data_IF_969296631986
#
_entry.id   IF_969296631986
#
_cell.length_a   1.000
_cell.length_b   1.000
_cell.length_c   1.000
_cell.angle_alpha   90.00
_cell.angle_beta   90.00
_cell.angle_gamma   90.00
#
_symmetry.space_group_name_H-M   'P 1'
#
loop_
_entity.id
_entity.type
_entity.pdbx_description
1 polymer ?
#
# COMPACT_ATOMS: atom_id res chain seq x y z
N UNK A 1 18.61 23.30 7.29
CA UNK A 1 19.61 22.07 8.27
C UNK A 1 18.46 21.04 8.08
N UNK A 2 18.80 19.78 6.95
CA UNK A 2 17.69 18.84 6.84
C UNK A 2 18.29 17.75 7.89
N UNK A 3 17.28 17.76 9.08
CA UNK A 3 17.46 16.81 10.26
C UNK A 3 17.43 15.22 9.60
N UNK A 4 18.52 14.44 9.80
CA UNK A 4 17.89 13.14 9.56
C UNK A 4 16.89 12.52 9.80
N UNK A 5 15.83 11.89 8.81
CA UNK A 5 14.96 11.02 8.55
C UNK A 5 13.18 12.68 8.69
N UNK A 6 14.03 13.89 8.26
CA UNK A 6 12.75 14.47 8.19
C UNK A 6 12.50 14.87 6.95
N UNK A 7 11.43 15.28 6.24
CA UNK A 7 11.40 15.55 5.22
C UNK A 7 10.11 17.17 5.09
N UNK A 8 11.05 18.09 5.13
CA UNK A 8 10.55 19.31 5.77
C UNK A 8 10.53 19.48 7.23
N UNK A 9 9.04 19.44 7.77
CA UNK A 9 9.02 19.78 9.14
C UNK A 9 8.48 17.92 9.58
N UNK A 10 8.21 17.04 8.86
CA UNK A 10 7.35 15.73 8.48
C UNK A 10 8.69 14.73 8.89
N UNK A 11 7.67 13.62 9.29
CA UNK A 11 9.13 12.37 9.67
C UNK A 11 9.70 12.23 10.84
N UNK A 12 10.88 12.16 11.24
CA UNK A 12 11.23 11.86 12.79
C UNK A 12 11.79 10.20 12.95
N UNK A 13 11.85 9.98 14.64
CA UNK A 13 11.78 8.91 15.43
C UNK A 13 11.71 9.20 16.35
N UNK A 14 10.39 8.73 16.52
CA UNK A 14 9.52 9.14 18.00
C UNK A 14 9.44 7.77 18.42
N UNK A 15 10.42 6.74 18.81
CA UNK A 15 10.82 5.82 19.12
C UNK A 15 11.25 5.80 21.14
N UNK A 16 10.85 5.14 21.44
CA UNK A 16 11.46 4.60 23.09
C UNK A 16 12.50 4.60 22.97
N UNK A 17 13.20 4.64 24.21
CA UNK A 17 14.84 4.57 23.99
C UNK A 17 15.11 3.26 23.91
N UNK A 18 14.69 1.94 24.49
CA UNK A 18 14.63 0.83 24.34
C UNK A 18 14.83 0.07 22.80
N UNK A 19 14.25 0.73 21.82
CA UNK A 19 14.70 0.51 20.88
C UNK A 19 15.46 1.20 19.68
N UNK A 20 16.36 1.99 20.32
CA UNK A 20 17.04 3.17 20.11
C UNK A 20 18.42 2.34 19.17
N UNK A 21 18.38 1.07 19.97
CA UNK A 21 19.86 0.38 19.07
C UNK A 21 19.73 -0.54 18.21
N UNK A 22 18.16 -0.85 17.84
CA UNK A 22 17.98 -2.03 16.70
C UNK A 22 17.61 -0.72 15.78
N UNK A 23 16.97 0.43 15.99
CA UNK A 23 16.81 1.67 14.60
C UNK A 23 18.15 1.63 14.65
N UNK A 24 19.23 1.97 15.13
CA UNK A 24 20.64 2.32 15.14
C UNK A 24 21.22 1.07 14.03
N UNK A 25 21.03 -0.09 14.20
CA UNK A 25 21.31 -0.87 13.40
C UNK A 25 21.00 -0.97 12.34
N UNK A 26 19.59 -0.66 11.98
CA UNK A 26 19.15 -0.90 10.41
C UNK A 26 18.95 -0.20 10.08
N UNK A 27 19.38 1.44 10.60
CA UNK A 27 19.97 2.42 9.55
C UNK A 27 21.18 2.00 8.73
N UNK A 28 22.32 1.79 9.49
CA UNK A 28 23.42 1.78 9.41
C UNK A 28 23.51 0.16 8.11
N UNK A 29 22.57 -1.11 8.10
CA UNK A 29 22.81 -1.85 7.07
C UNK A 29 21.79 -1.77 6.11
N UNK A 30 20.60 -0.35 6.38
CA UNK A 30 20.09 0.27 4.96
C UNK A 30 21.10 1.21 4.59
N UNK A 31 21.57 2.12 5.24
CA UNK A 31 22.81 2.88 4.60
C UNK A 31 23.58 2.28 3.62
N UNK A 32 24.33 0.98 4.09
CA UNK A 32 25.42 0.25 3.53
C UNK A 32 25.01 -0.50 2.15
N UNK A 33 24.07 -0.87 2.44
CA UNK A 33 22.85 -1.25 1.05
C UNK A 33 22.76 -0.47 -0.12
N UNK A 34 22.15 0.70 0.71
CA UNK A 34 21.54 1.64 -0.69
C UNK A 34 22.97 2.40 -1.04
N UNK A 35 24.41 2.02 -0.76
CA UNK A 35 25.35 2.44 -1.03
C UNK A 35 25.80 1.36 -2.16
N UNK A 36 25.47 -0.09 -1.91
CA UNK A 36 26.03 -1.29 -2.59
C UNK A 36 25.47 -1.00 -3.51
N UNK A 37 25.90 -1.43 -4.74
CA UNK A 37 25.08 -1.93 -6.35
C UNK A 37 24.94 -3.21 -6.79
N UNK A 38 25.79 -3.62 -5.94
CA UNK A 38 25.46 -5.22 -5.85
C UNK A 38 24.19 -5.65 -4.83
N UNK A 39 23.85 -5.24 -4.10
CA UNK A 39 22.21 -5.48 -3.43
C UNK A 39 21.51 -5.09 -4.14
N UNK A 40 21.32 -3.76 -5.24
CA UNK A 40 20.36 -3.22 -6.14
C UNK A 40 20.20 -4.31 -7.14
N UNK A 41 21.59 -4.88 -7.64
CA UNK A 41 21.51 -6.06 -8.54
C UNK A 41 20.66 -7.10 -8.13
N UNK A 42 21.50 -7.81 -6.94
CA UNK A 42 20.90 -9.27 -6.25
C UNK A 42 19.19 -9.15 -6.50
N UNK A 43 18.41 -7.69 -5.70
CA UNK A 43 17.22 -7.58 -5.45
C UNK A 43 16.78 -7.49 -6.94
N UNK A 44 16.84 -6.73 -8.28
CA UNK A 44 16.58 -6.65 -9.22
C UNK A 44 16.28 -8.69 -9.24
N UNK A 45 17.43 -9.05 -9.61
CA UNK A 45 17.59 -10.91 -10.06
C UNK A 45 16.70 -11.47 -9.13
N UNK A 46 16.09 -11.03 -8.16
CA UNK A 46 15.47 -11.77 -7.20
C UNK A 46 13.80 -11.25 -7.71
N UNK A 47 13.87 -10.10 -7.54
CA UNK A 47 12.08 -9.80 -8.13
C UNK A 47 11.98 -9.85 -9.68
N UNK A 48 13.03 -10.27 -10.52
CA UNK A 48 12.91 -10.62 -12.16
C UNK A 48 12.29 -12.24 -12.15
N UNK A 49 13.31 -12.76 -11.14
CA UNK A 49 13.18 -14.34 -11.30
C UNK A 49 12.04 -14.92 -10.72
N UNK A 50 11.57 -14.22 -9.50
CA UNK A 50 10.14 -14.24 -8.56
C UNK A 50 9.20 -13.85 -8.69
N UNK A 51 9.11 -12.42 -8.87
CA UNK A 51 7.86 -11.82 -9.21
C UNK A 51 8.02 -11.49 -10.28
N UNK A 52 8.67 -11.85 -11.34
CA UNK A 52 8.66 -11.34 -12.99
C UNK A 52 8.90 -9.90 -13.38
N UNK A 53 9.17 -9.10 -12.23
CA UNK A 53 9.51 -7.60 -13.22
C UNK A 53 10.49 -7.73 -14.12
N UNK A 54 10.24 -6.52 -15.12
CA UNK A 54 9.29 -5.65 -14.49
C UNK A 54 7.60 -6.13 -14.93
N UNK A 55 6.41 -5.35 -14.33
CA UNK A 55 5.42 -5.34 -14.42
C UNK A 55 5.11 -4.35 -15.44
N UNK A 56 4.05 -4.37 -16.83
CA UNK A 56 3.74 -4.25 -17.73
C UNK A 56 3.31 -2.85 -17.18
N UNK A 57 2.96 -1.88 -17.81
CA UNK A 57 1.86 -1.08 -18.70
C UNK A 57 1.50 -1.44 -19.53
N UNK A 58 0.18 -1.42 -19.39
CA UNK A 58 -1.05 -1.77 -20.23
C UNK A 58 -1.79 -0.82 -20.76
N UNK A 59 -1.59 -0.39 -21.93
CA UNK A 59 -3.10 0.61 -22.70
C UNK A 59 -3.89 -0.47 -22.96
N UNK A 60 -4.98 0.69 -21.89
CA UNK A 60 -6.03 0.37 -21.53
C UNK A 60 -7.29 1.44 -22.37
N UNK A 61 -7.00 0.54 -23.76
CA UNK A 61 -7.84 1.00 -25.28
C UNK A 61 -9.12 1.47 -25.21
N UNK A 62 -10.13 0.54 -24.02
CA UNK A 62 -11.82 0.27 -24.49
C UNK A 62 -11.74 1.32 -23.16
N UNK A 63 -11.12 1.49 -22.01
CA UNK A 63 -11.49 2.92 -20.97
C UNK A 63 -10.99 4.56 -21.67
N UNK A 64 -9.93 3.99 -23.15
CA UNK A 64 -9.58 5.35 -23.46
C UNK A 64 -10.63 5.59 -24.23
N UNK A 65 -11.24 4.73 -25.15
CA UNK A 65 -12.37 5.27 -26.41
C UNK A 65 -13.44 5.21 -25.26
N UNK A 66 -13.54 5.04 -24.47
CA UNK A 66 -15.13 5.43 -23.36
C UNK A 66 -15.04 7.01 -22.98
N UNK A 67 -13.97 7.61 -22.55
CA UNK A 67 -14.11 8.89 -22.09
C UNK A 67 -13.64 10.10 -23.33
N UNK A 68 -12.88 9.26 -24.62
CA UNK A 68 -12.65 9.82 -25.67
C UNK A 68 -11.75 10.88 -25.05
N UNK A 69 -10.90 11.52 -24.15
CA UNK A 69 -10.03 12.07 -23.68
C UNK A 69 -8.79 11.67 -23.71
N UNK A 70 -7.65 11.43 -22.71
CA UNK A 70 -6.36 10.86 -22.89
C UNK A 70 -6.53 9.61 -22.58
N UNK A 71 -5.37 9.21 -23.25
CA UNK A 71 -4.66 7.66 -23.20
C UNK A 71 -4.19 6.96 -22.46
N UNK A 72 -5.37 6.00 -21.88
CA UNK A 72 -5.10 5.79 -20.42
C UNK A 72 -4.51 4.53 -20.09
N UNK A 73 -3.18 4.60 -19.83
CA UNK A 73 -2.09 3.05 -18.92
C UNK A 73 -1.92 2.89 -17.83
N UNK A 74 -2.09 1.36 -17.45
CA UNK A 74 -2.70 0.80 -16.42
C UNK A 74 -1.05 0.24 -15.91
N UNK A 75 -0.21 0.70 -14.80
CA UNK A 75 0.58 -0.12 -14.66
C UNK A 75 0.46 -0.70 -13.45
N UNK A 76 0.81 -2.59 -14.09
CA UNK A 76 -0.14 -3.67 -13.64
C UNK A 76 0.90 -4.28 -12.35
N UNK A 77 1.13 -3.37 -11.53
CA UNK A 77 1.35 -4.38 -10.13
C UNK A 77 0.78 -5.44 -9.21
N UNK A 78 -0.80 -5.56 -9.81
CA UNK A 78 -1.61 -6.56 -9.45
C UNK A 78 -0.96 -7.86 -10.03
N UNK A 79 -0.16 -7.77 -11.00
CA UNK A 79 0.69 -9.05 -11.82
C UNK A 79 1.84 -9.67 -10.73
N UNK A 80 1.96 -8.87 -10.10
CA UNK A 80 3.79 -8.85 -9.05
C UNK A 80 3.24 -10.72 -8.62
N UNK A 81 3.66 -11.58 -7.93
CA UNK A 81 3.87 -12.82 -7.53
C UNK A 81 3.09 -11.52 -5.62
N UNK A 82 2.26 -12.96 -5.47
CA UNK A 82 1.78 -12.12 -4.43
C UNK A 82 0.07 -11.22 -4.61
N UNK A 83 -0.02 -10.36 -5.87
CA UNK A 83 -0.75 -9.73 -6.51
C UNK A 83 -0.86 -8.65 -6.31
N UNK A 84 0.25 -7.85 -5.32
CA UNK A 84 0.15 -6.78 -5.33
C UNK A 84 1.60 -5.76 -5.22
N UNK A 85 1.66 -4.71 -5.24
CA UNK A 85 2.72 -3.96 -5.10
C UNK A 85 3.91 -4.39 -3.71
N UNK A 86 3.02 -4.76 -2.47
CA UNK A 86 3.88 -5.14 -1.27
C UNK A 86 5.11 -6.25 -1.71
N UNK A 87 5.13 -6.73 -2.74
CA UNK A 87 5.96 -8.02 -2.35
C UNK A 87 7.48 -7.15 -3.25
N UNK A 88 7.37 -5.98 -3.81
CA UNK A 88 8.73 -5.17 -3.78
C UNK A 88 9.19 -5.11 -2.49
N UNK A 89 8.64 -4.10 -1.39
CA UNK A 89 9.08 -3.93 -0.17
C UNK A 89 9.15 -5.01 0.84
N UNK A 90 8.13 -6.26 0.94
CA UNK A 90 8.54 -7.46 1.45
C UNK A 90 10.10 -8.01 1.07
N UNK A 91 10.16 -7.85 -0.23
CA UNK A 91 11.80 -9.11 -0.69
C UNK A 91 12.85 -8.27 -0.16
N UNK A 92 12.84 -6.75 -0.62
CA UNK A 92 14.20 -5.96 -0.71
C UNK A 92 14.08 -5.80 1.44
N UNK A 93 12.88 -5.83 1.99
CA UNK A 93 13.26 -6.31 3.29
C UNK A 93 14.20 -7.52 3.73
N UNK A 94 13.64 -8.75 3.20
CA UNK A 94 14.10 -9.87 3.08
C UNK A 94 15.42 -9.88 3.31
N UNK A 95 15.67 -9.56 2.18
CA UNK A 95 17.30 -9.43 1.91
C UNK A 95 18.17 -7.97 3.07
N UNK A 96 17.52 -7.72 3.47
CA UNK A 96 18.23 -6.64 4.67
C UNK A 96 18.16 -7.51 5.81
N UNK A 97 17.34 -8.19 6.34
CA UNK A 97 16.61 -9.40 7.20
C UNK A 97 18.24 -10.61 6.74
N UNK A 98 18.44 -10.72 5.94
CA UNK A 98 19.51 -11.91 6.16
C UNK A 98 20.74 -11.12 5.83
N UNK A 99 21.16 -10.03 5.31
CA UNK A 99 22.10 -9.21 5.83
C UNK A 99 22.63 -8.52 7.05
N UNK A 100 21.38 -8.90 8.24
CA UNK A 100 21.63 -8.45 10.03
C UNK A 100 21.59 -9.95 10.46
N UNK A 101 21.74 -10.89 9.60
CA UNK A 101 21.62 -12.58 10.34
C UNK A 101 20.49 -12.73 10.97
N UNK A 102 19.62 -11.95 10.71
CA UNK A 102 18.19 -11.98 12.02
C UNK A 102 17.46 -13.59 10.83
N UNK A 103 17.12 -14.01 11.78
CA UNK A 103 15.95 -15.69 11.65
C UNK A 103 14.76 -15.66 11.98
N UNK A 104 14.01 -14.43 12.05
CA UNK A 104 13.02 -13.98 12.72
C UNK A 104 12.45 -12.65 12.18
N UNK A 105 11.10 -13.11 11.28
CA UNK A 105 10.25 -11.32 10.80
C UNK A 105 8.78 -11.75 11.49
N UNK A 106 8.84 -10.24 12.07
CA UNK A 106 7.12 -10.00 12.13
C UNK A 106 6.58 -8.82 11.64
N UNK A 107 5.26 -8.95 11.78
CA UNK A 107 5.00 -7.67 11.04
C UNK A 107 3.15 -7.46 11.31
N UNK A 108 2.44 -6.27 11.07
CA UNK A 108 1.19 -5.95 11.02
C UNK A 108 0.68 -6.23 10.07
N UNK A 109 -0.64 -6.94 10.27
CA UNK A 109 -1.87 -6.42 8.78
C UNK A 109 -3.00 -5.93 8.76
N UNK A 110 -3.71 -5.64 8.29
CA UNK A 110 -5.25 -4.93 8.37
C UNK A 110 -6.05 -6.08 7.37
N UNK A 111 -5.93 -5.57 5.63
CA UNK A 111 -6.90 -6.14 5.16
C UNK A 111 -6.52 -7.95 4.72
N UNK A 112 -4.43 -7.85 5.14
CA UNK A 112 -4.10 -8.80 4.81
C UNK A 112 -2.85 -9.25 3.99
N UNK A 113 -2.67 -8.35 3.30
CA UNK A 113 -1.83 -8.34 1.80
C UNK A 113 -0.58 -8.43 2.30
N UNK A 114 -0.35 -7.24 3.33
CA UNK A 114 1.05 -7.41 3.86
C UNK A 114 1.15 -8.25 4.32
N UNK A 115 0.79 -8.38 5.18
CA UNK A 115 0.81 -10.45 6.01
C UNK A 115 1.21 -11.49 5.07
N UNK A 116 0.57 -11.53 4.16
CA UNK A 116 0.87 -12.47 2.69
C UNK A 116 2.32 -12.61 2.26
N UNK A 117 2.31 -11.09 1.49
CA UNK A 117 3.64 -10.51 1.42
C UNK A 117 4.37 -11.11 2.46
N UNK A 118 4.51 -10.62 3.49
CA UNK A 118 5.85 -11.07 4.59
C UNK A 118 5.86 -12.62 4.94
N UNK A 119 4.75 -13.25 4.72
CA UNK A 119 4.79 -15.05 4.89
C UNK A 119 5.38 -15.42 3.67
N UNK A 120 4.69 -14.65 2.37
CA UNK A 120 5.72 -15.22 1.53
C UNK A 120 7.09 -14.98 1.20
N UNK A 121 7.52 -13.93 2.01
CA UNK A 121 9.24 -14.00 2.00
C UNK A 121 9.77 -14.39 2.83
N UNK A 122 9.13 -14.63 4.35
CA UNK A 122 10.07 -15.63 5.13
C UNK A 122 10.08 -16.71 4.64
N UNK A 123 8.55 -17.93 4.01
CA UNK A 123 9.22 -19.04 3.53
C UNK A 123 9.86 -18.87 2.74
N UNK A 124 10.39 -18.19 1.34
CA UNK A 124 11.45 -17.79 0.25
C UNK A 124 12.53 -17.62 1.01
N UNK A 125 13.01 -17.38 2.57
CA UNK A 125 14.01 -17.22 2.74
C UNK A 125 14.35 -17.72 3.94
N UNK A 126 13.72 -18.48 4.48
CA UNK A 126 13.72 -19.65 5.56
C UNK A 126 13.54 -18.91 7.12
N UNK A 127 12.80 -17.89 6.87
CA UNK A 127 12.48 -17.32 8.43
C UNK A 127 11.21 -17.51 9.14
N UNK A 128 11.42 -17.74 10.55
CA UNK A 128 10.32 -17.80 11.30
C UNK A 128 9.18 -16.51 10.98
N UNK A 129 8.35 -16.80 11.07
CA UNK A 129 6.84 -15.30 10.42
C UNK A 129 6.31 -15.35 11.79
N UNK A 130 6.06 -14.48 12.25
CA UNK A 130 5.11 -13.71 13.10
C UNK A 130 4.20 -12.95 12.38
N UNK A 131 2.69 -12.48 12.39
CA UNK A 131 1.89 -11.68 11.77
C UNK A 131 0.31 -11.42 12.84
N UNK A 132 1.15 -10.08 13.20
CA UNK A 132 -0.25 -9.57 14.48
C UNK A 132 -1.48 -9.08 13.37
N UNK A 133 -2.59 -9.27 13.71
CA UNK A 133 -3.83 -8.98 12.86
C UNK A 133 -5.07 -8.68 14.13
N UNK A 134 -5.36 -7.54 13.67
CA UNK A 134 -6.95 -7.47 14.43
C UNK A 134 -7.98 -7.97 14.79
N UNK A 135 -8.63 -8.62 15.76
CA UNK A 135 -9.13 -9.68 15.41
C UNK A 135 -10.52 -9.83 14.61
N UNK A 136 -11.31 -8.60 14.48
CA UNK A 136 -11.97 -8.26 13.58
C UNK A 136 -11.47 -8.51 12.10
N UNK A 137 -10.22 -7.97 11.67
CA UNK A 137 -9.63 -8.25 10.45
C UNK A 137 -9.38 -9.55 10.23
N UNK A 138 -9.06 -10.36 10.93
CA UNK A 138 -8.90 -12.09 11.26
C UNK A 138 -9.97 -12.56 10.45
N UNK A 139 -11.25 -12.18 11.02
CA UNK A 139 -12.56 -12.76 10.44
C UNK A 139 -12.84 -11.73 9.47
N UNK A 140 -12.86 -10.57 9.52
CA UNK A 140 -12.87 -9.79 7.80
C UNK A 140 -12.03 -10.88 6.71
N UNK A 141 -11.08 -11.03 7.05
CA UNK A 141 -10.06 -11.02 5.72
C UNK A 141 -9.77 -12.62 5.83
N UNK A 142 -10.43 -13.70 6.84
CA UNK A 142 -10.19 -15.09 6.81
C UNK A 142 -9.31 -15.59 5.43
N UNK A 143 -9.19 -15.48 4.24
CA UNK A 143 -8.72 -16.21 2.79
C UNK A 143 -7.25 -15.88 2.94
N UNK A 144 -7.08 -14.38 3.73
CA UNK A 144 -5.48 -13.94 3.76
C UNK A 144 -5.18 -14.68 5.28
N UNK A 145 -5.43 -15.14 6.19
CA UNK A 145 -5.19 -15.59 7.29
C UNK A 145 -4.93 -17.10 6.80
N UNK A 146 -5.88 -17.74 6.28
CA UNK A 146 -5.63 -19.10 5.47
C UNK A 146 -4.28 -18.57 4.71
N UNK A 147 -4.26 -18.00 3.73
CA UNK A 147 -2.97 -18.10 3.06
C UNK A 147 -1.38 -17.86 4.29
N UNK A 148 -1.65 -17.15 4.93
CA UNK A 148 -0.90 -16.57 5.56
C UNK A 148 0.02 -18.08 6.38
N UNK A 149 -1.09 -18.92 7.39
CA UNK A 149 -1.04 -20.02 8.01
C UNK A 149 -0.35 -21.47 6.78
N UNK A 150 -0.63 -21.13 5.56
CA UNK A 150 -0.16 -22.45 5.08
C UNK A 150 0.88 -22.00 4.06
N UNK A 151 1.41 -20.47 4.54
CA UNK A 151 2.76 -20.09 3.98
C UNK A 151 3.49 -20.43 5.19
N UNK A 152 3.06 -21.19 6.53
CA UNK A 152 4.38 -21.37 7.38
C UNK A 152 4.27 -20.47 8.39
N UNK A 153 3.31 -19.59 8.70
CA UNK A 153 3.31 -18.15 9.19
C UNK A 153 2.65 -18.19 10.80
N UNK A 154 2.85 -18.13 11.89
CA UNK A 154 1.91 -18.00 12.92
C UNK A 154 1.12 -16.59 12.86
N UNK A 155 -0.59 -16.75 12.94
CA UNK A 155 -0.87 -15.20 12.69
C UNK A 155 -1.78 -15.36 14.23
N UNK A 156 -1.23 -14.18 14.78
CA UNK A 156 -1.60 -13.95 16.09
C UNK A 156 -2.77 -13.16 15.95
N UNK A 157 -3.78 -13.49 16.50
CA UNK A 157 -5.25 -11.98 16.79
C UNK A 157 -4.79 -11.46 18.05
N UNK A 158 -4.99 -10.02 17.65
CA UNK A 158 -5.21 -9.00 18.50
C UNK A 158 -6.10 -8.57 19.05
N UNK A 159 -6.59 -9.15 20.66
CA UNK A 159 -7.79 -9.18 21.15
C UNK A 159 -8.13 -8.20 21.83
N UNK A 160 -7.33 -7.03 22.01
CA UNK A 160 -6.72 -5.99 22.90
C UNK A 160 -6.85 -4.74 22.16
N UNK A 161 -8.07 -3.04 23.24
CA UNK A 161 -8.03 -2.49 22.13
C UNK A 161 -9.07 -2.30 21.45
N UNK A 162 -8.64 -1.31 19.91
CA UNK A 162 -9.91 -1.50 18.71
C UNK A 162 -10.13 -2.88 18.26
N UNK A 163 -9.25 -3.29 18.38
CA UNK A 163 -8.99 -4.87 17.64
C UNK A 163 -8.63 -4.81 15.87
N UNK A 164 -7.90 -3.68 15.90
CA UNK A 164 -7.61 -3.35 14.15
C UNK A 164 -6.53 -3.43 14.35
N UNK A 165 -5.69 -2.46 13.02
CA UNK A 165 -4.20 -2.30 12.85
C UNK A 165 -3.59 -1.26 13.81
N UNK A 166 -4.17 -0.76 14.34
CA UNK A 166 -3.74 0.44 15.59
C UNK A 166 -3.48 -1.05 16.13
N UNK A 167 -4.06 -1.49 16.93
CA UNK A 167 -3.16 -2.49 17.92
C UNK A 167 -2.71 -3.51 17.56
N UNK A 168 -2.64 -3.97 16.22
CA UNK A 168 -1.69 -4.86 15.60
C UNK A 168 -0.08 -4.40 15.73
N UNK A 169 -0.15 -3.29 15.03
CA UNK A 169 1.43 -2.21 15.52
C UNK A 169 1.79 -2.48 16.76
N UNK A 170 0.73 -2.41 18.07
CA UNK A 170 1.70 -2.04 19.47
C UNK A 170 2.16 -3.21 19.63
N UNK A 171 1.17 -4.30 19.75
CA UNK A 171 1.81 -5.98 19.94
C UNK A 171 3.08 -5.94 18.91
N UNK A 172 2.98 -5.76 17.64
CA UNK A 172 4.28 -5.73 16.95
C UNK A 172 5.58 -4.99 17.65
N UNK A 173 5.24 -4.02 17.98
CA UNK A 173 6.54 -3.31 18.48
C UNK A 173 6.82 -4.02 19.93
N UNK A 174 5.61 -4.39 21.09
CA UNK A 174 5.89 -5.12 21.90
C UNK A 174 7.06 -6.40 22.08
N UNK A 175 6.65 -7.30 20.78
CA UNK A 175 7.30 -8.41 20.45
C UNK A 175 8.72 -8.03 19.85
N UNK A 176 9.31 -6.98 19.18
CA UNK A 176 10.35 -6.36 18.78
C UNK A 176 11.48 -6.10 20.07
N UNK A 177 10.46 -5.56 20.86
CA UNK A 177 11.77 -4.81 22.07
C UNK A 177 12.10 -6.26 22.58
N UNK A 178 11.14 -6.94 22.95
CA UNK A 178 11.10 -8.29 23.22
C UNK A 178 12.20 -9.21 22.74
N UNK A 179 12.05 -9.55 21.08
CA UNK A 179 13.05 -10.69 20.73
C UNK A 179 14.43 -9.56 19.52
N UNK A 180 14.95 -8.44 19.92
CA UNK A 180 15.70 -7.49 19.35
C UNK A 180 17.10 -8.57 18.53
N UNK A 181 17.11 -9.23 18.71
CA UNK A 181 18.44 -9.71 18.82
C UNK A 181 18.26 -10.89 17.51
N UNK A 182 16.99 -11.48 17.39
CA UNK A 182 16.82 -12.60 15.95
C UNK A 182 16.00 -11.57 15.54
N UNK A 183 14.98 -10.82 15.75
CA UNK A 183 13.78 -10.66 15.18
C UNK A 183 13.81 -9.33 14.32
N UNK A 184 13.63 -8.98 12.78
CA UNK A 184 13.04 -7.55 12.32
C UNK A 184 11.79 -7.67 12.14
N UNK A 185 11.54 -6.47 12.16
CA UNK A 185 9.69 -6.15 12.35
C UNK A 185 10.15 -5.10 10.68
N UNK A 186 9.20 -6.31 10.20
CA UNK A 186 8.77 -5.58 8.44
C UNK A 186 7.62 -4.66 8.18
N UNK A 187 7.79 -3.50 8.03
CA UNK A 187 7.01 -2.29 8.32
C UNK A 187 5.95 -2.41 6.82
N UNK A 188 4.63 -2.30 6.52
CA UNK A 188 3.83 -2.37 5.52
C UNK A 188 4.46 -1.21 4.32
N UNK A 189 4.50 -0.03 4.91
CA UNK A 189 4.26 1.16 4.16
C UNK A 189 5.35 2.20 4.66
N UNK A 190 5.05 3.17 3.82
CA UNK A 190 5.98 4.37 3.62
C UNK A 190 5.69 5.59 4.98
N UNK A 191 5.33 5.07 5.96
CA UNK A 191 5.13 5.73 7.04
C UNK A 191 5.99 4.79 8.56
N UNK A 192 5.78 5.67 9.49
CA UNK A 192 6.93 4.84 10.53
C UNK A 192 7.71 5.75 11.25
N UNK A 193 8.77 5.53 12.11
CA UNK A 193 9.93 5.86 12.37
C UNK A 193 10.99 5.63 11.13
N UNK A 194 11.79 6.93 10.99
CA UNK A 194 13.02 6.61 9.93
C UNK A 194 13.91 5.70 10.87
N UNK A 195 14.22 4.65 9.59
CA UNK A 195 14.56 4.54 8.03
C UNK A 195 13.15 3.81 7.37
N UNK A 196 12.06 3.49 8.27
CA UNK A 196 10.89 2.87 7.42
C UNK A 196 10.46 3.47 6.10
N UNK A 197 10.40 5.03 5.93
CA UNK A 197 9.55 5.47 5.27
C UNK A 197 10.43 5.97 3.90
N UNK A 198 11.77 5.80 4.20
CA UNK A 198 12.72 6.44 3.04
C UNK A 198 13.33 4.98 2.42
N UNK A 199 13.22 3.88 3.27
CA UNK A 199 13.97 2.69 2.75
C UNK A 199 12.49 1.66 1.74
N UNK A 200 11.28 1.94 2.92
CA UNK A 200 10.13 1.52 1.82
C UNK A 200 9.53 2.19 0.55
N UNK A 201 10.05 3.23 0.37
CA UNK A 201 9.88 4.24 -0.53
C UNK A 201 11.31 3.64 -1.42
N UNK A 202 12.20 3.25 -1.05
CA UNK A 202 12.98 3.02 -1.91
C UNK A 202 13.04 2.05 -2.44
N UNK A 203 12.90 0.71 -1.60
CA UNK A 203 11.93 -0.63 -2.74
C UNK A 203 10.96 -0.84 -3.37
N UNK A 204 9.71 0.37 -3.14
CA UNK A 204 8.92 0.64 -4.12
C UNK A 204 9.50 1.63 -5.35
N UNK A 205 10.41 2.16 -5.58
CA UNK A 205 10.68 3.13 -6.62
C UNK A 205 10.94 2.29 -7.77
N UNK A 206 11.36 0.69 -7.60
CA UNK A 206 11.09 0.18 -9.12
C UNK A 206 9.88 0.22 -9.67
N UNK A 207 8.59 0.68 -9.26
CA UNK A 207 7.44 0.69 -9.91
C UNK A 207 7.62 2.16 -10.83
N UNK A 208 8.02 3.75 -10.11
CA UNK A 208 8.34 4.48 -11.12
C UNK A 208 9.37 4.36 -12.15
N UNK A 209 10.51 3.17 -11.74
CA UNK A 209 11.15 3.38 -12.82
C UNK A 209 11.18 2.91 -14.13
N UNK A 210 10.58 1.73 -13.71
CA UNK A 210 9.69 1.12 -14.68
C UNK A 210 8.87 1.84 -15.74
N UNK A 211 7.55 2.24 -15.33
CA UNK A 211 6.45 3.18 -16.06
C UNK A 211 7.51 4.09 -16.46
N UNK A 212 7.81 5.03 -15.77
CA UNK A 212 9.14 5.81 -16.67
C UNK A 212 9.62 5.44 -18.24
N UNK A 213 10.25 4.11 -18.27
CA UNK A 213 11.05 3.65 -19.14
C UNK A 213 9.45 3.09 -20.14
N UNK A 214 8.75 2.83 -19.52
CA UNK A 214 7.71 2.00 -19.95
C UNK A 214 6.80 2.88 -21.03
N UNK A 215 6.67 3.82 -20.43
CA UNK A 215 5.55 5.72 -20.80
C UNK A 215 6.38 6.11 -21.96
N UNK A 216 8.03 6.05 -21.68
CA UNK A 216 8.14 6.90 -22.84
C UNK A 216 8.92 5.83 -24.04
N UNK A 217 8.72 4.57 -23.57
CA UNK A 217 8.89 3.74 -25.34
C UNK A 217 7.50 3.25 -25.92
N UNK A 218 5.92 3.65 -25.42
CA UNK A 218 5.48 3.05 -25.77
C UNK A 218 4.62 4.57 -26.39
N UNK A 219 4.97 5.52 -25.57
CA UNK A 219 3.96 6.66 -26.03
C UNK A 219 5.31 7.88 -26.33
N UNK A 220 5.95 7.79 -26.39
CA UNK A 220 7.08 9.13 -26.87
C UNK A 220 7.11 10.04 -26.15
N UNK A 221 6.34 10.36 -24.75
CA UNK A 221 7.09 11.48 -24.21
C UNK A 221 6.31 10.93 -22.92
N UNK A 222 6.14 11.79 -22.01
CA UNK A 222 5.75 11.69 -20.41
C UNK A 222 4.16 11.86 -20.09
N UNK A 223 3.57 11.29 -19.57
CA UNK A 223 2.38 11.25 -19.23
C UNK A 223 1.96 12.69 -18.63
N UNK A 224 0.63 13.18 -18.96
CA UNK A 224 0.47 14.60 -17.97
C UNK A 224 0.18 14.25 -16.39
N UNK A 225 -0.48 12.85 -15.97
CA UNK A 225 -1.00 12.47 -15.53
C UNK A 225 -0.46 11.30 -14.66
N UNK A 226 -0.11 11.06 -13.55
CA UNK A 226 0.05 9.87 -12.93
C UNK A 226 -0.60 9.57 -11.75
N UNK A 227 -1.58 8.48 -11.27
CA UNK A 227 -2.51 8.24 -10.50
C UNK A 227 -2.48 7.53 -9.27
N UNK A 228 -2.51 7.04 -8.03
CA UNK A 228 -1.96 6.29 -7.52
C UNK A 228 -2.98 6.30 -5.99
N UNK A 229 -3.48 5.15 -5.88
CA UNK A 229 -4.43 5.35 -4.29
C UNK A 229 -3.45 5.20 -3.04
N UNK A 230 -4.03 6.28 -1.91
CA UNK A 230 -2.96 6.45 -0.86
C UNK A 230 -3.84 5.75 0.37
N UNK A 231 -2.99 5.19 0.42
CA UNK A 231 -3.64 4.94 2.38
C UNK A 231 -2.15 5.03 3.34
N UNK A 232 -1.36 4.32 4.07
CA UNK A 232 -0.09 4.59 4.03
C UNK A 232 1.04 5.53 3.05
N UNK A 233 0.82 4.96 1.88
CA UNK A 233 1.15 5.87 0.24
C UNK A 233 2.09 5.23 -0.42
N UNK A 234 2.62 3.81 0.13
CA UNK A 234 3.75 3.35 -0.75
C UNK A 234 4.15 2.98 -1.85
N UNK A 235 2.73 2.52 -2.54
CA UNK A 235 2.37 2.38 -3.91
C UNK A 235 2.97 3.41 -4.65
N UNK A 236 1.90 4.40 -4.10
CA UNK A 236 2.19 6.26 -4.65
C UNK A 236 3.18 6.73 -4.73
N UNK A 237 4.17 6.61 -3.42
CA UNK A 237 4.89 6.96 -3.54
C UNK A 237 6.18 6.47 -4.50
N UNK A 238 5.99 4.98 -4.40
CA UNK A 238 6.93 3.70 -5.58
C UNK A 238 6.77 4.22 -6.71
N UNK A 239 5.46 4.70 -7.56
CA UNK A 239 5.11 5.31 -8.97
C UNK A 239 5.54 6.63 -9.12
N UNK A 240 5.04 7.50 -8.01
CA UNK A 240 5.85 9.17 -8.12
C UNK A 240 6.91 9.01 -8.06
N UNK A 241 8.13 8.33 -7.74
CA UNK A 241 9.99 8.79 -7.62
C UNK A 241 10.12 8.49 -9.42
N UNK A 242 9.00 8.14 -9.79
CA UNK A 242 9.63 8.17 -11.27
C UNK A 242 9.35 9.62 -12.26
N UNK A 243 8.71 10.69 -11.82
CA UNK A 243 8.48 11.50 -12.22
C UNK A 243 8.01 12.76 -11.41
N UNK A 244 8.59 12.59 -9.79
CA UNK A 244 9.22 13.55 -9.14
C UNK A 244 9.81 14.95 -9.58
N UNK A 245 10.49 14.83 -10.49
CA UNK A 245 11.50 15.77 -11.15
C UNK A 245 11.02 16.58 -12.52
N UNK A 246 9.57 16.13 -12.69
CA UNK A 246 9.26 16.55 -13.87
C UNK A 246 8.06 17.14 -13.57
N UNK A 247 7.88 18.83 -13.61
CA UNK A 247 7.19 19.53 -12.89
C UNK A 247 5.64 19.83 -13.95
N UNK A 248 6.19 19.15 -15.42
CA UNK A 248 4.66 18.88 -16.05
C UNK A 248 3.65 18.07 -15.77
N UNK A 249 4.29 17.09 -15.26
CA UNK A 249 4.01 15.54 -14.80
C UNK A 249 3.23 15.91 -13.15
N UNK A 250 1.68 15.64 -13.67
CA UNK A 250 0.39 15.96 -12.39
C UNK A 250 0.99 14.25 -11.69
N UNK A 251 1.12 14.49 -10.09
CA UNK A 251 1.30 13.98 -9.75
C UNK A 251 -0.39 13.78 -8.36
N UNK A 252 -1.15 12.58 -9.00
CA UNK A 252 -2.37 12.85 -7.82
C UNK A 252 -2.62 11.29 -7.07
N UNK A 253 -2.52 11.66 -5.69
CA UNK A 253 -3.02 10.68 -4.23
C UNK A 253 -4.34 10.48 -4.19
N UNK A 254 -4.79 9.14 -4.22
CA UNK A 254 -6.23 9.41 -4.02
C UNK A 254 -6.86 8.28 -2.75
N UNK A 255 -6.94 8.99 -1.95
CA UNK A 255 -7.24 8.44 -0.42
C UNK A 255 -8.54 8.34 -0.39
N UNK A 256 -9.43 7.26 0.12
CA UNK A 256 -10.54 6.60 0.98
C UNK A 256 -11.34 7.87 1.26
N UNK A 257 -12.51 8.26 0.54
CA UNK A 257 -13.56 9.06 0.67
C UNK A 257 -14.71 8.70 1.72
N UNK A 258 -14.61 7.08 1.61
CA UNK A 258 -15.53 6.76 2.65
C UNK A 258 -17.20 7.13 2.01
N UNK A 259 -17.86 6.99 3.13
CA UNK A 259 -19.35 7.08 2.78
C UNK A 259 -19.38 8.53 2.57
N UNK A 260 -18.38 9.70 2.15
CA UNK A 260 -18.34 11.31 1.80
C UNK A 260 -17.51 11.82 3.27
N UNK A 261 -16.94 13.10 2.65
CA UNK A 261 -15.70 13.53 3.68
C UNK A 261 -16.80 14.72 4.61
N UNK A 262 -18.11 14.85 4.41
CA UNK A 262 -18.82 15.24 5.16
C UNK A 262 -19.83 15.09 5.68
N UNK A 263 -19.59 13.29 6.20
CA UNK A 263 -20.03 12.45 6.93
C UNK A 263 -18.61 12.19 8.21
N UNK A 264 -18.43 12.73 8.50
CA UNK A 264 -16.39 12.50 9.10
C UNK A 264 -16.07 10.93 8.54
N UNK A 265 -17.28 9.81 7.78
CA UNK A 265 -16.63 8.78 8.22
C UNK A 265 -15.92 8.58 6.50
N UNK A 266 -14.49 8.89 6.84
CA UNK A 266 -13.50 8.83 5.73
C UNK A 266 -12.16 7.97 6.45
N UNK A 267 -11.00 7.87 5.38
CA UNK A 267 -9.71 8.08 5.42
C UNK A 267 -9.06 9.20 4.94
N UNK A 268 -9.48 9.89 3.72
CA UNK A 268 -8.97 10.93 3.63
C UNK A 268 -8.01 11.91 4.58
N UNK A 269 -7.01 12.42 4.44
CA UNK A 269 -6.01 12.74 5.77
C UNK A 269 -5.51 13.99 5.00
N UNK A 270 -5.35 14.15 3.74
CA UNK A 270 -4.76 15.33 3.14
C UNK A 270 -5.73 15.57 1.95
N UNK A 271 -6.41 15.07 1.58
CA UNK A 271 -7.72 15.54 0.29
C UNK A 271 -9.22 16.01 1.70
N UNK A 272 -9.10 15.98 2.98
CA UNK A 272 -10.14 16.71 3.99
C UNK A 272 -9.38 17.71 4.76
N UNK A 273 -10.20 18.59 5.72
CA UNK A 273 -10.16 19.61 6.28
C UNK A 273 -10.10 18.68 7.74
N UNK A 274 -9.94 17.53 7.92
CA UNK A 274 -10.01 16.73 9.46
C UNK A 274 -9.17 16.63 10.10
N UNK A 275 -8.09 16.17 9.31
CA UNK A 275 -6.51 15.96 9.91
C UNK A 275 -5.77 17.28 10.48
N UNK A 276 -5.06 16.76 11.33
CA UNK A 276 -4.01 17.87 11.70
C UNK A 276 -3.06 17.37 11.85
N UNK A 277 -1.50 17.93 12.13
CA UNK A 277 -0.15 17.15 11.96
C UNK A 277 -0.50 16.80 13.93
N UNK A 278 0.30 15.46 13.70
CA UNK A 278 0.25 14.54 15.31
C UNK A 278 1.69 14.18 15.15
N UNK A 279 1.82 13.35 15.93
CA UNK A 279 2.98 12.12 16.45
C UNK A 279 2.08 10.70 17.04
N UNK A 280 2.27 9.68 16.19
CA UNK A 280 1.76 8.59 16.76
C UNK A 280 2.69 7.39 15.68
N UNK A 281 2.79 6.34 16.18
CA UNK A 281 3.48 5.29 15.33
C UNK A 281 4.99 5.43 15.54
N UNK A 282 5.82 6.11 15.75
CA UNK A 282 7.02 6.85 15.64
C UNK A 282 7.46 7.90 14.75
N UNK A 283 6.48 8.25 14.30
CA UNK A 283 6.52 9.60 13.01
C UNK A 283 5.58 10.83 13.28
N UNK A 284 6.29 11.98 12.88
CA UNK A 284 5.37 12.74 13.14
C UNK A 284 4.92 13.56 10.99
N UNK A 285 3.13 13.89 10.98
CA UNK A 285 2.56 13.48 10.25
C UNK A 285 1.31 14.41 9.80
N UNK A 286 0.29 14.22 9.08
CA UNK A 286 -0.90 14.50 9.09
C UNK A 286 -1.69 13.34 9.61
N UNK A 287 -2.50 13.52 11.20
CA UNK A 287 -3.27 12.38 11.43
C UNK A 287 -4.87 12.70 11.19
N UNK A 288 -5.73 11.57 11.33
CA UNK A 288 -7.03 12.14 11.94
C UNK A 288 -7.52 12.20 12.99
N UNK A 289 -7.35 13.06 13.83
CA UNK A 289 -7.26 13.14 15.05
C UNK A 289 -8.56 14.51 15.80
N UNK A 290 -9.12 14.28 17.14
CA UNK A 290 -9.58 14.80 17.53
C UNK A 290 -8.70 16.42 18.22
N UNK A 291 -9.51 17.53 18.70
CA UNK A 291 -8.55 18.62 19.56
C UNK A 291 -7.42 18.02 20.19
N UNK A 292 -8.33 17.15 21.08
CA UNK A 292 -7.45 16.39 22.50
C UNK A 292 -6.16 15.36 21.54
N UNK A 293 -5.93 15.30 20.46
CA UNK A 293 -5.24 14.40 19.71
C UNK A 293 -5.56 12.76 20.04
N UNK A 294 -6.52 13.04 20.09
CA UNK A 294 -7.17 11.08 19.94
C UNK A 294 -7.42 10.91 18.61
N UNK A 295 -6.67 9.58 18.57
CA UNK A 295 -6.90 9.47 16.67
C UNK A 295 -8.61 8.83 16.69
N UNK A 296 -9.05 9.26 15.48
CA UNK A 296 -10.64 9.22 15.43
C UNK A 296 -10.77 8.05 14.71
N UNK A 297 -11.82 7.50 14.73
CA UNK A 297 -12.48 6.14 13.90
C UNK A 297 -12.22 6.36 12.28
N UNK A 298 -11.96 5.90 11.30
CA UNK A 298 -11.93 5.80 10.04
C UNK A 298 -12.70 4.77 9.21
N UNK A 299 -12.85 4.88 7.86
CA UNK A 299 -14.07 4.44 7.48
C UNK A 299 -13.53 4.29 5.93
N UNK A 300 -13.59 2.94 5.23
CA UNK A 300 -13.61 3.16 3.49
C UNK A 300 -13.97 1.54 3.49
N UNK A 301 -14.79 1.15 2.17
CA UNK A 301 -14.90 -0.30 1.59
C UNK A 301 -13.19 -1.15 1.13
N UNK A 302 -12.27 -0.32 0.91
CA UNK A 302 -10.75 -0.83 0.62
C UNK A 302 -10.23 -1.02 2.20
N UNK A 303 -10.19 -1.84 2.84
CA UNK A 303 -9.44 -1.98 4.17
C UNK A 303 -7.84 -2.08 4.01
N UNK A 304 -7.31 -2.03 2.85
CA UNK A 304 -6.03 -1.50 2.56
C UNK A 304 -5.83 0.37 2.61
N UNK A 305 -6.29 0.74 3.07
CA UNK A 305 -6.65 2.83 2.41
C UNK A 305 -7.48 2.95 4.03
N UNK A 306 -7.91 2.00 4.57
CA UNK A 306 -8.50 2.43 6.31
C UNK A 306 -7.61 2.40 7.27
N UNK A 307 -6.70 3.80 7.05
CA UNK A 307 -5.83 4.15 7.82
C UNK A 307 -5.38 6.03 8.02
N UNK A 308 -5.68 5.85 9.77
CA UNK A 308 -5.51 7.18 10.11
C UNK A 308 -4.49 8.17 10.12
N UNK A 309 -3.35 7.34 9.91
CA UNK A 309 -1.92 8.57 9.36
C UNK A 309 -1.59 8.19 7.93
N UNK A 310 -0.72 9.14 7.58
CA UNK A 310 -0.49 9.13 5.97
C UNK A 310 1.68 9.36 5.59
N UNK A 311 1.99 9.02 4.68
CA UNK A 311 3.28 9.30 4.76
C UNK A 311 3.96 10.43 5.27
N UNK A 312 4.95 10.59 5.36
CA UNK A 312 5.52 11.89 5.81
C UNK A 312 6.14 12.64 4.35
N UNK A 313 6.59 11.83 3.82
CA UNK A 313 7.05 12.69 2.38
C UNK A 313 5.82 12.70 1.26
N UNK A 314 4.62 12.29 1.60
CA UNK A 314 3.36 12.80 0.73
C UNK A 314 3.06 13.77 1.34
N UNK A 315 3.05 13.85 2.85
CA UNK A 315 2.84 15.01 3.27
C UNK A 315 4.04 16.60 3.46
N UNK A 316 5.03 16.12 2.73
CA UNK A 316 5.70 17.51 2.38
C UNK A 316 5.69 17.53 1.24
N UNK A 317 5.53 16.67 0.43
CA UNK A 317 5.27 17.19 -0.81
C UNK A 317 3.68 17.93 -1.83
N UNK A 318 2.88 17.31 -0.76
CA UNK A 318 1.83 17.65 -0.37
C UNK A 318 2.05 19.32 -0.41
N UNK A 319 1.96 19.47 0.94
CA UNK A 319 2.51 21.03 1.47
C UNK A 319 3.59 21.57 0.33
N UNK A 320 4.57 20.97 -0.01
CA UNK A 320 5.06 22.43 -1.02
C UNK A 320 4.46 22.08 -2.81
N UNK A 321 2.65 21.52 -2.98
CA UNK A 321 2.15 21.27 -4.28
C UNK A 321 2.76 20.97 -5.08
N UNK A 322 3.51 19.64 -4.39
CA UNK A 322 4.31 19.07 -6.21
C UNK A 322 3.07 17.51 -6.24
N UNK A 323 2.40 17.12 -5.11
CA UNK A 323 1.42 16.38 -5.08
C UNK A 323 0.07 16.67 -4.90
N UNK A 324 -1.00 16.61 -5.85
CA UNK A 324 -2.40 16.61 -5.55
C UNK A 324 -2.69 15.88 -4.84
N UNK A 325 -4.04 16.22 -4.08
CA UNK A 325 -4.83 15.18 -2.90
C UNK A 325 -6.29 14.89 -3.30
N UNK A 326 -6.89 13.62 -3.80
CA UNK A 326 -8.23 13.83 -4.19
C UNK A 326 -8.87 13.06 -2.96
N UNK A 327 -10.20 12.39 -3.04
CA UNK A 327 -10.77 11.54 -2.41
C UNK A 327 -11.67 10.72 -3.23
N UNK A 328 -11.61 9.97 -2.82
CA UNK A 328 -13.07 8.83 -3.86
C UNK A 328 -13.82 8.12 -2.43
N UNK A 329 -15.29 8.32 -2.89
CA UNK A 329 -16.16 7.48 -1.96
C UNK A 329 -16.33 6.08 -2.40
N UNK A 330 -16.91 5.35 -1.57
CA UNK A 330 -16.84 3.68 -1.79
C UNK A 330 -18.02 3.77 -2.63
N UNK A 331 -18.93 4.58 -3.20
CA UNK A 331 -20.06 4.24 -3.97
C UNK A 331 -19.51 4.41 -5.30
N UNK A 332 -18.69 5.48 -5.48
CA UNK A 332 -17.81 5.96 -6.80
C UNK A 332 -16.74 4.54 -6.95
N UNK A 333 -16.03 3.77 -6.08
CA UNK A 333 -14.95 2.99 -6.30
C UNK A 333 -15.67 1.93 -7.03
N UNK A 334 -17.16 1.45 -6.28
CA UNK A 334 -17.88 0.40 -6.55
C UNK A 334 -18.17 0.52 -8.53
N UNK A 335 -18.51 1.82 -8.55
CA UNK A 335 -18.94 2.13 -9.97
C UNK A 335 -17.68 1.89 -11.24
N UNK A 336 -16.48 2.67 -10.48
CA UNK A 336 -15.16 2.51 -11.07
C UNK A 336 -14.51 1.35 -11.25
N UNK A 337 -14.57 0.39 -10.49
CA UNK A 337 -14.73 -1.14 -10.47
C UNK A 337 -15.55 -2.21 -11.58
N UNK A 338 -16.53 -1.82 -11.55
CA UNK A 338 -17.51 -2.47 -12.69
C UNK A 338 -16.85 -1.86 -13.75
N UNK A 339 -17.01 -0.62 -14.14
CA UNK A 339 -16.78 -0.29 -15.45
C UNK A 339 -15.45 -0.42 -16.03
N UNK A 340 -14.14 -0.55 -15.02
CA UNK A 340 -12.84 -1.19 -15.32
C UNK A 340 -13.14 -3.20 -15.53
N UNK A 341 -13.54 -3.76 -14.79
CA UNK A 341 -13.90 -4.96 -15.33
C UNK A 341 -14.95 -5.43 -16.51
N UNK A 342 -15.41 -4.39 -16.87
CA UNK A 342 -16.51 -4.48 -18.01
C UNK A 342 -16.16 -3.78 -19.51
N UNK A 343 -14.56 -3.10 -19.14
CA UNK A 343 -14.21 -2.71 -20.46
C UNK A 343 -13.08 -2.90 -20.88
N UNK A 344 -12.15 -3.79 -19.88
CA UNK A 344 -10.83 -3.98 -19.84
C UNK A 344 -10.65 -5.76 -19.54
N UNK A 345 -11.82 -5.83 -18.77
CA UNK A 345 -11.30 -7.54 -18.20
C UNK A 345 -10.34 -7.36 -17.25
N UNK A 346 -10.44 -6.60 -16.84
CA UNK A 346 -9.11 -6.17 -15.36
C UNK A 346 -9.89 -5.98 -14.03
N UNK A 347 -9.53 -6.39 -12.90
CA UNK A 347 -10.24 -6.80 -12.00
C UNK A 347 -9.46 -6.02 -10.95
N UNK A 348 -9.40 -4.74 -10.38
CA UNK A 348 -8.46 -4.19 -9.67
C UNK A 348 -8.52 -4.52 -7.73
N UNK A 349 -7.80 -4.20 -7.29
CA UNK A 349 -8.20 -4.30 -5.71
C UNK A 349 -9.07 -3.17 -5.67
N UNK A 350 -9.94 -3.04 -4.85
CA UNK A 350 -10.89 -1.81 -4.07
C UNK A 350 -10.04 -0.84 -4.10
N UNK A 351 -8.86 -1.06 -3.27
CA UNK A 351 -7.40 0.21 -3.41
C UNK A 351 -7.37 1.03 -4.70
N UNK A 352 -6.82 0.06 -5.44
CA UNK A 352 -6.14 0.35 -6.79
C UNK A 352 -7.65 1.16 -7.22
N UNK A 353 -8.56 0.63 -7.13
CA UNK A 353 -10.02 1.49 -7.95
C UNK A 353 -9.93 2.52 -7.45
N UNK A 354 -9.75 3.65 -6.19
CA UNK A 354 -9.38 5.02 -5.81
C UNK A 354 -8.76 5.65 -6.58
N UNK A 355 -7.61 5.54 -7.50
CA UNK A 355 -7.15 5.77 -8.30
C UNK A 355 -7.80 5.92 -9.73
N UNK A 356 -8.51 4.95 -10.27
CA UNK A 356 -9.25 4.96 -11.31
C UNK A 356 -10.26 5.91 -10.83
N UNK A 357 -11.17 6.06 -9.81
CA UNK A 357 -11.39 6.88 -9.65
C UNK A 357 -11.63 8.56 -9.96
N UNK A 358 -10.22 9.07 -9.44
CA UNK A 358 -10.20 9.97 -9.98
C UNK A 358 -9.61 10.12 -11.18
N UNK A 359 -9.06 9.33 -11.83
CA UNK A 359 -8.41 9.41 -13.10
C UNK A 359 -9.82 9.83 -14.03
N UNK A 360 -10.93 8.70 -13.92
CA UNK A 360 -11.93 8.54 -14.76
C UNK A 360 -12.67 9.94 -14.52
N UNK A 361 -13.00 10.73 -13.53
CA UNK A 361 -13.37 11.95 -13.41
C UNK A 361 -12.64 12.79 -14.46
N UNK A 362 -11.46 12.91 -14.74
CA UNK A 362 -10.89 14.28 -14.96
C UNK A 362 -9.92 13.58 -16.75
N UNK A 363 -10.41 11.96 -16.78
CA UNK A 363 -9.84 11.60 -17.96
C UNK A 363 -10.68 12.25 -19.74
N UNK A 364 -11.05 13.12 -19.56
CA UNK A 364 -11.89 13.86 -20.43
C UNK A 364 -11.79 14.67 -20.43
N UNK A 365 -11.16 15.31 -19.33
CA UNK A 365 -10.81 16.86 -19.53
C UNK A 365 -9.07 17.39 -20.54
N UNK A 366 -8.68 15.49 -20.81
CA UNK A 366 -7.55 15.89 -21.57
C UNK A 366 -7.85 15.58 -22.71
N UNK A 367 -6.47 16.22 -23.45
CA UNK A 367 -6.72 15.81 -25.52
C UNK A 367 -6.14 14.40 -25.42
N UNK A 368 -6.77 13.62 -26.36
CA UNK A 368 -6.48 12.26 -26.97
C UNK A 368 -5.28 12.22 -27.60
N UNK A 369 -4.27 13.18 -27.85
CA UNK A 369 -2.92 12.75 -27.37
C UNK A 369 -2.07 12.56 -26.52
N UNK A 370 -2.50 13.10 -25.08
CA UNK A 370 -2.25 13.01 -23.92
C UNK A 370 -2.68 11.19 -23.58
N UNK A 371 -1.29 11.33 -22.56
CA UNK A 371 -1.22 10.04 -21.54
C UNK A 371 -1.45 10.64 -20.17
N UNK A 372 -2.72 8.93 -19.82
CA UNK A 372 -2.56 9.24 -18.05
C UNK A 372 -1.68 8.06 -17.96
N UNK A 373 -1.65 7.50 -16.20
CA UNK A 373 -1.08 6.54 -15.92
C UNK A 373 -1.33 5.96 -14.66
N UNK A 374 -2.67 5.33 -14.05
CA UNK A 374 -3.13 4.55 -13.37
C UNK A 374 -2.12 3.39 -12.72
N UNK A 375 -1.73 3.74 -11.48
CA UNK A 375 -0.91 2.70 -10.63
C UNK A 375 -1.90 1.83 -10.02
N UNK A 376 -2.67 0.06 -10.76
CA UNK A 376 -3.46 -0.34 -10.08
C UNK A 376 -2.10 -1.60 -9.45
N UNK A 377 -2.22 -1.35 -8.16
CA UNK A 377 -1.43 -1.64 -7.12
C UNK A 377 -1.62 -3.17 -6.25
N UNK A 378 -2.60 -3.26 -6.66
CA UNK A 378 -2.84 -4.70 -6.40
C UNK A 378 -4.34 -5.47 -7.34
N UNK A 379 -4.56 -6.57 -7.13
CA UNK A 379 -5.73 -7.68 -8.20
C UNK A 379 -6.65 -7.83 -6.89
N UNK A 380 -8.40 -7.67 -7.49
CA UNK A 380 -9.08 -7.77 -6.64
C UNK A 380 -9.95 -9.18 -6.17
N UNK A 381 -9.08 -10.43 -6.38
CA UNK A 381 -9.37 -11.37 -6.09
C UNK A 381 -9.99 -11.91 -4.45
N UNK A 382 -8.83 -11.05 -3.44
CA UNK A 382 -8.64 -10.80 -2.40
C UNK A 382 -10.18 -9.99 -1.97
N UNK A 383 -10.86 -9.38 -2.89
CA UNK A 383 -11.98 -8.39 -2.30
C UNK A 383 -13.35 -9.36 -3.23
N UNK A 384 -13.49 -10.66 -3.54
CA UNK A 384 -14.27 -11.33 -3.90
C UNK A 384 -15.40 -10.63 -3.26
N UNK A 385 -15.47 -11.60 -1.79
CA UNK A 385 -16.39 -11.72 -0.67
C UNK A 385 -17.09 -9.99 -0.44
N UNK A 386 -16.27 -9.05 -0.35
CA UNK A 386 -16.70 -7.69 -0.48
C UNK A 386 -17.35 -6.86 -1.84
N UNK A 387 -16.46 -7.43 -2.48
CA UNK A 387 -17.06 -7.13 -4.29
C UNK A 387 -18.66 -7.79 -4.05
N UNK A 388 -18.70 -9.07 -4.02
CA UNK A 388 -19.78 -9.63 -4.27
C UNK A 388 -20.92 -9.32 -3.30
N UNK A 389 -20.34 -9.21 -1.65
CA UNK A 389 -21.42 -8.12 -0.95
C UNK A 389 -22.27 -6.74 -1.61
N UNK A 390 -21.17 -6.60 -2.07
CA UNK A 390 -21.46 -5.50 -2.47
C UNK A 390 -22.59 -4.47 -3.82
N UNK A 391 -22.20 -6.09 -4.68
CA UNK A 391 -22.99 -6.04 -6.02
C UNK A 391 -24.29 -6.73 -5.66
N UNK A 392 -24.80 -7.03 -4.62
CA UNK A 392 -25.39 -8.04 -4.47
C UNK A 392 -26.26 -9.20 -4.39
N UNK A 393 -25.56 -9.83 -5.27
CA UNK A 393 -25.23 -10.77 -6.07
C UNK A 393 -26.22 -11.46 -5.59
N UNK A 394 -27.54 -12.31 -5.80
CA UNK A 394 -28.42 -13.67 -5.17
C UNK A 394 -27.75 -15.07 -5.54
N UNK A 395 -26.79 -14.84 -6.51
CA UNK A 395 -26.28 -16.44 -6.99
C UNK A 395 -25.08 -16.73 -6.45
N UNK A 396 -24.24 -15.49 -6.25
CA UNK A 396 -23.28 -15.72 -4.86
C UNK A 396 -23.85 -15.68 -3.81
N UNK A 397 -24.68 -15.33 -2.92
CA UNK A 397 -25.16 -15.74 -1.59
C UNK A 397 -25.57 -17.17 -1.41
N UNK A 398 -26.34 -17.66 -2.89
CA UNK A 398 -26.94 -19.57 -2.83
C UNK A 398 -25.62 -19.99 -2.64
N UNK A 399 -24.75 -19.57 -3.85
CA UNK A 399 -23.52 -20.53 -3.96
C UNK A 399 -22.44 -20.54 -2.37
N UNK A 400 -22.57 -19.55 -1.24
CA UNK A 400 -22.18 -19.53 -0.44
C UNK A 400 -22.90 -20.51 0.75
N UNK A 401 -23.92 -20.72 0.93
CA UNK A 401 -24.88 -20.95 1.94
C UNK A 401 -24.61 -22.46 1.64
N UNK A 402 -25.14 -22.68 0.09
CA UNK A 402 -25.12 -24.42 -0.33
C UNK A 402 -23.12 -25.14 0.34
N UNK A 403 -22.01 -24.23 0.22
CA UNK A 403 -20.88 -24.72 0.15
C UNK A 403 -20.96 -24.60 2.25
N UNK A 404 -21.51 -24.01 2.47
CA UNK A 404 -21.66 -23.79 4.18
C UNK A 404 -22.66 -25.47 4.37
N UNK A 405 -23.15 -25.40 4.01
CA UNK A 405 -23.83 -27.20 4.57
C UNK A 405 -23.25 -28.21 3.64
N UNK A 406 -22.52 -27.95 2.44
CA UNK A 406 -21.39 -29.28 2.11
C UNK A 406 -20.35 -29.26 3.07
N UNK A 407 -20.12 -28.34 4.22
CA UNK A 407 -19.05 -28.61 5.08
C UNK A 407 -19.42 -28.90 6.50
N UNK A 408 -20.57 -28.67 6.53
CA UNK A 408 -21.37 -28.53 7.62
C UNK A 408 -21.46 -30.82 7.67
N UNK A 409 -22.27 -31.10 6.77
CA UNK A 409 -22.04 -32.82 6.52
C UNK A 409 -21.26 -33.76 6.28
N UNK A 410 -19.96 -33.23 6.03
CA UNK A 410 -18.56 -33.70 6.26
C UNK A 410 -18.14 -33.32 7.90
#
# INVERSE_FOLDING_TARGET
>A
MNKPGYFGQWGGAYIPEVLYETFRELREVYARAKADPAFWQEYLDLMGSYSCRPTPLTYAENLSRHFGGAQIFIKREDLNHTGAHKANNVMGQGLLVKRMGKTRVIAETGAGQHGVACATMAAKFGFACTIYMGEEDVHRQRPNVFWMEKLGATVVPVTTGSRTLKDAINEAFRDWVSNMDTTHYVMGTVCGPHPFPEMVAWFQSIIGQEARKQILAVHGRLPARVYACVGGGSNAMGIFQGFLADPSVELIGVEAGGKGLDTGQHAARLASADASPGVAQGYKTMFLQDADGQMRDTHSVAAGLDYIGVSPLLTDLWEKGRVRFAAATDQEVMTALDLTIKKEGIIPALESTHAFVQAFKEAGELNGDQAIVINQSGRGDKDIFTIAHAFDDPSWKEFIRKKGEEYAAR
#
